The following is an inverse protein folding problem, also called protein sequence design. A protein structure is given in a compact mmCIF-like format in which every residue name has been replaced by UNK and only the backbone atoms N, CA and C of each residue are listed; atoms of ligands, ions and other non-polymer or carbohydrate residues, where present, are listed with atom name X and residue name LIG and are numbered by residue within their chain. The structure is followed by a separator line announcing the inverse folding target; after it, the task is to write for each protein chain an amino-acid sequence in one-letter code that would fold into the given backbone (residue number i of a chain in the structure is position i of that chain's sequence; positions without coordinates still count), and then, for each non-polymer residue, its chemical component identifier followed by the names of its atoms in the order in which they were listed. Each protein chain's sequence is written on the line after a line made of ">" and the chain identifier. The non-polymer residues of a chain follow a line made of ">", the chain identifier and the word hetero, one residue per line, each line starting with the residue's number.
data_IF_361172221342
#
_entry.id   IF_361172221342
#
_cell.length_a   1.000
_cell.length_b   1.000
_cell.length_c   1.000
_cell.angle_alpha   90.00
_cell.angle_beta   90.00
_cell.angle_gamma   90.00
#
_symmetry.space_group_name_H-M   'P 1'
#
loop_
_entity.id
_entity.type
_entity.pdbx_description
1 polymer ?
#
# COMPACT_ATOMS: atom_id res chain seq x y z
N UNK A 1 -44.58 -38.53 -13.73
CA UNK A 1 -43.15 -38.74 -14.13
C UNK A 1 -42.81 -37.12 -13.54
N UNK A 2 -42.39 -36.68 -12.58
CA UNK A 2 -41.88 -35.77 -12.26
C UNK A 2 -40.49 -35.41 -12.41
N UNK A 3 -40.10 -34.11 -12.76
CA UNK A 3 -38.74 -34.06 -13.18
C UNK A 3 -37.89 -33.56 -12.05
N UNK A 4 -36.40 -34.16 -11.94
CA UNK A 4 -35.50 -33.60 -10.71
C UNK A 4 -35.32 -32.58 -10.76
N UNK A 5 -35.05 -31.96 -9.18
CA UNK A 5 -34.42 -30.60 -9.22
C UNK A 5 -33.42 -30.33 -7.85
N UNK A 6 -32.21 -31.37 -8.09
CA UNK A 6 -31.46 -31.39 -7.56
C UNK A 6 -30.83 -29.55 -6.56
N UNK A 7 -30.89 -29.13 -6.25
CA UNK A 7 -30.64 -27.88 -5.80
C UNK A 7 -29.26 -28.24 -5.12
N UNK A 8 -28.13 -28.15 -5.31
CA UNK A 8 -26.40 -28.55 -4.59
C UNK A 8 -26.54 -26.79 -4.66
N UNK A 9 -26.42 -26.88 -3.16
CA UNK A 9 -25.94 -25.22 -2.09
C UNK A 9 -24.37 -25.06 -2.75
N UNK A 10 -23.83 -24.44 -3.51
CA UNK A 10 -23.22 -24.09 -4.48
C UNK A 10 -22.22 -23.35 -2.59
N UNK A 11 -21.41 -24.21 -1.72
CA UNK A 11 -20.40 -23.62 -1.22
C UNK A 11 -19.24 -23.17 -1.81
N UNK A 12 -19.47 -21.50 -1.58
CA UNK A 12 -18.58 -20.78 -2.27
C UNK A 12 -17.20 -21.03 -1.33
N UNK A 13 -16.28 -21.83 -1.72
CA UNK A 13 -14.70 -21.79 -1.15
C UNK A 13 -14.20 -20.72 -1.26
N UNK A 14 -13.87 -20.01 -0.41
CA UNK A 14 -13.15 -18.92 -1.24
C UNK A 14 -11.69 -19.64 -0.79
N UNK A 15 -11.17 -19.88 -1.63
CA UNK A 15 -9.54 -20.53 -1.78
C UNK A 15 -8.77 -19.25 -1.41
N UNK A 16 -8.38 -19.04 -0.08
CA UNK A 16 -7.19 -18.08 -0.10
C UNK A 16 -5.75 -18.46 -0.47
N UNK A 17 -5.44 -18.13 -2.12
CA UNK A 17 -4.56 -18.29 -2.77
C UNK A 17 -3.14 -17.56 -1.85
N UNK A 18 -2.81 -17.88 -0.61
CA UNK A 18 -1.71 -17.77 -0.50
C UNK A 18 -0.65 -17.67 -1.43
N UNK A 19 -0.11 -17.10 -2.50
CA UNK A 19 1.01 -17.23 -2.67
C UNK A 19 2.09 -17.28 -2.03
N UNK A 20 3.03 -18.35 -1.53
CA UNK A 20 4.21 -17.92 -1.38
C UNK A 20 4.94 -17.30 -2.35
N UNK A 21 5.04 -16.25 -2.42
CA UNK A 21 6.09 -15.94 -3.17
C UNK A 21 7.72 -16.01 -2.22
N UNK A 22 8.24 -17.09 -3.19
CA UNK A 22 9.55 -17.42 -2.81
C UNK A 22 10.52 -16.48 -3.91
N UNK A 23 11.25 -15.49 -2.93
CA UNK A 23 11.68 -14.29 -3.40
C UNK A 23 12.87 -15.18 -4.21
N UNK A 24 13.38 -15.33 -5.54
CA UNK A 24 14.58 -15.66 -6.02
C UNK A 24 15.07 -14.22 -7.00
N UNK A 25 16.55 -14.10 -6.76
CA UNK A 25 17.46 -12.94 -7.22
C UNK A 25 17.18 -12.90 -8.97
N UNK A 26 16.68 -12.08 -9.64
CA UNK A 26 16.86 -11.76 -11.04
C UNK A 26 15.80 -11.70 -11.96
N UNK A 27 14.78 -11.66 -11.99
CA UNK A 27 13.74 -11.81 -12.85
C UNK A 27 13.51 -10.29 -13.32
N UNK A 28 14.46 -10.20 -14.29
CA UNK A 28 14.37 -9.16 -15.23
C UNK A 28 13.13 -8.64 -15.98
N UNK A 29 12.39 -9.67 -15.88
CA UNK A 29 11.05 -9.35 -17.27
C UNK A 29 9.96 -9.02 -16.68
N UNK A 30 9.77 -9.26 -14.85
CA UNK A 30 8.30 -8.40 -14.35
C UNK A 30 8.25 -7.02 -14.23
N UNK A 31 7.64 -5.88 -14.97
CA UNK A 31 8.11 -4.79 -14.71
C UNK A 31 7.52 -4.75 -12.94
N UNK A 32 8.27 -4.35 -12.51
CA UNK A 32 8.17 -3.73 -10.53
C UNK A 32 6.77 -3.65 -10.51
N UNK A 33 5.77 -3.33 -11.43
CA UNK A 33 4.31 -3.27 -10.95
C UNK A 33 3.52 -4.39 -10.52
N UNK A 34 4.44 -5.42 -11.15
CA UNK A 34 3.90 -6.66 -10.57
C UNK A 34 4.76 -7.68 -9.75
N UNK A 35 5.40 -6.91 -9.10
CA UNK A 35 6.26 -7.62 -8.25
C UNK A 35 5.84 -7.33 -6.38
N UNK A 36 5.81 -8.94 -6.09
CA UNK A 36 5.16 -8.92 -4.65
C UNK A 36 6.15 -7.77 -3.32
N UNK A 37 5.23 -6.76 -3.18
CA UNK A 37 6.06 -5.96 -1.86
C UNK A 37 5.74 -6.72 -0.95
N UNK A 38 7.02 -6.65 0.21
CA UNK A 38 6.53 -7.55 1.70
C UNK A 38 6.26 -5.84 2.36
N UNK A 39 4.96 -5.33 2.61
CA UNK A 39 4.49 -4.04 3.35
C UNK A 39 5.05 -4.11 4.82
N UNK A 40 4.68 -5.67 5.09
CA UNK A 40 4.91 -6.24 6.58
C UNK A 40 6.62 -6.16 7.17
N UNK A 41 6.83 -6.46 6.39
CA UNK A 41 8.77 -5.93 6.69
C UNK A 41 8.75 -4.91 6.75
N UNK A 42 8.64 -4.44 5.77
CA UNK A 42 8.97 -2.79 5.52
C UNK A 42 8.17 -2.14 6.78
N UNK A 43 7.30 -2.22 7.28
CA UNK A 43 6.73 -1.48 8.09
C UNK A 43 6.86 -1.73 9.51
N UNK A 44 7.26 -3.38 10.19
CA UNK A 44 8.16 -3.63 10.72
C UNK A 44 9.69 -2.38 11.05
N UNK A 45 10.46 -3.19 9.55
CA UNK A 45 11.50 -2.10 9.84
C UNK A 45 11.60 -0.68 9.93
N UNK A 46 10.56 -0.34 9.50
CA UNK A 46 10.42 1.04 9.29
C UNK A 46 11.55 2.12 8.39
N UNK A 47 11.96 1.46 7.04
CA UNK A 47 12.86 1.36 6.74
C UNK A 47 12.43 1.35 4.99
N UNK A 48 12.76 1.84 4.21
CA UNK A 48 12.31 1.91 2.79
C UNK A 48 13.84 0.99 1.69
N UNK A 49 13.98 0.19 1.46
CA UNK A 49 14.67 -0.51 0.51
C UNK A 49 14.73 0.86 -0.59
N UNK A 50 16.39 0.85 -0.96
CA UNK A 50 17.08 1.58 -1.94
C UNK A 50 16.64 1.58 -3.13
N UNK A 51 16.46 -0.03 -3.45
CA UNK A 51 15.72 -0.29 -4.63
C UNK A 51 14.01 0.28 -5.55
N UNK A 52 13.48 0.38 -3.92
CA UNK A 52 11.72 1.38 -4.39
C UNK A 52 12.50 3.21 -4.58
N UNK A 53 13.62 3.42 -4.27
CA UNK A 53 13.96 4.95 -4.20
C UNK A 53 15.19 5.33 -5.66
N UNK A 54 14.96 4.37 -6.54
CA UNK A 54 16.14 4.26 -7.57
C UNK A 54 15.78 5.23 -8.48
N UNK A 55 14.68 5.33 -8.86
CA UNK A 55 13.47 6.72 -9.86
C UNK A 55 12.38 6.63 -9.64
N UNK A 56 11.70 7.69 -10.13
CA UNK A 56 10.35 8.76 -9.38
C UNK A 56 8.99 7.68 -10.22
N UNK A 57 9.77 6.92 -10.96
CA UNK A 57 8.39 6.11 -11.25
C UNK A 57 8.14 4.81 -10.35
N UNK A 58 9.42 4.16 -9.93
CA UNK A 58 9.43 3.10 -8.72
C UNK A 58 9.05 3.68 -7.58
N UNK A 59 9.56 4.53 -7.28
CA UNK A 59 9.07 5.67 -5.53
C UNK A 59 7.65 5.67 -6.05
N UNK A 60 6.82 6.11 -6.98
CA UNK A 60 5.41 6.52 -7.29
C UNK A 60 4.36 5.17 -7.20
N UNK A 61 4.88 4.03 -7.71
CA UNK A 61 4.90 2.95 -7.69
C UNK A 61 4.39 2.00 -6.85
N UNK A 62 5.35 2.32 -6.12
CA UNK A 62 5.44 1.95 -4.72
C UNK A 62 4.70 2.50 -3.86
N UNK A 63 4.53 3.60 -3.62
CA UNK A 63 4.02 4.37 -2.85
C UNK A 63 2.32 3.84 -3.05
N UNK A 64 2.02 4.42 -4.12
CA UNK A 64 0.58 3.51 -4.93
C UNK A 64 0.44 2.47 -4.11
N UNK A 65 0.86 1.26 -4.02
CA UNK A 65 1.12 0.23 -3.55
C UNK A 65 0.56 -0.18 -1.98
N UNK A 66 1.64 1.35 -1.28
CA UNK A 66 1.54 1.50 0.13
C UNK A 66 0.13 1.44 0.73
N UNK A 67 -0.09 2.86 -0.22
CA UNK A 67 -2.05 2.95 0.00
C UNK A 67 -2.85 1.82 0.12
N UNK A 68 -2.39 1.15 -1.26
CA UNK A 68 -3.07 -0.54 -1.10
C UNK A 68 -3.17 -0.40 -0.61
N UNK A 69 -1.91 -1.08 0.31
CA UNK A 69 -1.62 -2.06 1.83
C UNK A 69 -2.41 -1.72 2.39
N UNK A 70 -2.04 -0.52 2.99
CA UNK A 70 -2.97 0.52 4.52
C UNK A 70 -4.55 0.32 4.49
N UNK A 71 -4.93 0.36 3.00
CA UNK A 71 -6.04 0.39 2.67
C UNK A 71 -6.91 -0.77 2.85
N UNK A 72 -6.28 -1.73 2.68
CA UNK A 72 -7.04 -2.93 2.23
C UNK A 72 -6.58 -3.68 4.00
N UNK A 73 -5.26 -3.41 4.32
CA UNK A 73 -5.15 -4.37 6.32
C UNK A 73 -6.22 -3.78 6.93
N UNK A 74 -6.57 -4.33 8.13
CA UNK A 74 -7.05 -3.28 9.17
C UNK A 74 -5.78 -2.56 10.30
N UNK A 75 -6.61 -1.65 10.41
CA UNK A 75 -5.53 -0.35 11.12
C UNK A 75 -4.53 -0.94 12.23
N UNK A 76 -4.89 -2.33 12.91
CA UNK A 76 -3.94 -2.68 13.62
C UNK A 76 -2.98 -3.80 13.54
N UNK A 77 -2.67 -3.77 12.04
CA UNK A 77 -1.76 -4.68 11.21
C UNK A 77 -0.33 -3.68 11.43
N UNK A 78 -0.17 -2.48 11.41
CA UNK A 78 1.17 -1.69 11.06
C UNK A 78 0.67 -0.60 12.54
N UNK A 79 1.86 0.31 13.28
CA UNK A 79 2.20 0.87 14.09
C UNK A 79 1.93 2.47 13.17
N UNK A 80 1.19 3.18 13.90
CA UNK A 80 0.87 4.61 12.89
C UNK A 80 2.92 5.49 12.87
N UNK A 81 3.41 5.50 13.59
CA UNK A 81 5.01 5.75 13.98
C UNK A 81 5.79 5.09 13.15
N UNK A 82 5.64 4.12 12.43
CA UNK A 82 5.95 3.70 11.52
C UNK A 82 5.74 3.82 10.13
N UNK A 83 5.07 3.78 10.14
CA UNK A 83 4.15 4.56 8.74
C UNK A 83 4.59 6.02 8.64
N UNK A 84 4.75 6.64 9.57
CA UNK A 84 5.40 7.87 9.39
C UNK A 84 6.65 8.22 8.98
N UNK A 85 7.79 7.04 9.94
CA UNK A 85 9.04 7.51 9.64
C UNK A 85 9.33 6.60 8.01
N UNK A 86 8.35 5.64 7.57
CA UNK A 86 8.30 5.29 5.99
C UNK A 86 8.47 6.80 4.93
N UNK A 87 7.27 7.34 5.61
CA UNK A 87 7.03 8.84 4.74
C UNK A 87 7.85 10.18 4.51
N UNK A 88 8.48 9.43 5.67
CA UNK A 88 9.75 10.67 6.12
C UNK A 88 10.76 10.51 5.21
N UNK A 89 11.28 9.10 5.11
CA UNK A 89 12.19 8.73 3.83
C UNK A 89 12.07 9.04 2.66
N UNK A 90 10.70 9.66 1.99
CA UNK A 90 10.00 9.90 0.77
C UNK A 90 10.32 11.32 0.44
N UNK A 91 10.56 11.71 -0.70
CA UNK A 91 10.47 13.22 -1.02
C UNK A 91 8.87 13.87 -0.73
N UNK A 92 9.26 14.77 -0.80
CA UNK A 92 7.65 16.23 -0.56
C UNK A 92 6.68 15.58 -1.28
N UNK A 93 7.06 15.39 -2.47
CA UNK A 93 5.72 15.35 -3.77
C UNK A 93 5.19 13.62 -3.37
N UNK A 94 6.21 12.78 -3.34
CA UNK A 94 5.85 11.43 -3.01
C UNK A 94 4.93 11.26 -1.72
N UNK A 95 4.86 12.08 -0.59
CA UNK A 95 4.52 12.20 0.29
C UNK A 95 3.36 13.03 0.27
N UNK A 96 2.90 13.74 -0.77
CA UNK A 96 1.71 14.49 -0.92
C UNK A 96 0.76 13.12 -1.72
N UNK A 97 1.66 12.63 -2.72
CA UNK A 97 1.54 11.76 -3.64
C UNK A 97 0.14 10.70 -2.89
N UNK A 98 0.69 10.06 -1.46
CA UNK A 98 0.68 9.25 -0.79
C UNK A 98 -0.75 9.74 -0.05
N UNK A 99 -0.97 10.85 0.28
CA UNK A 99 -2.27 11.38 0.90
C UNK A 99 -3.17 11.68 -0.08
N UNK A 100 -3.12 12.14 -0.84
CA UNK A 100 -3.70 12.21 -2.04
C UNK A 100 -4.62 10.88 -2.52
N UNK A 101 -3.50 9.86 -3.02
CA UNK A 101 -3.86 8.39 -3.37
C UNK A 101 -5.08 8.18 -2.25
N UNK A 102 -4.68 8.49 -0.54
CA UNK A 102 -5.42 7.83 0.37
C UNK A 102 -7.06 8.73 0.54
N UNK A 103 -6.94 9.56 -0.07
CA UNK A 103 -8.13 10.85 0.02
C UNK A 103 -8.78 9.87 -1.32
N UNK A 104 -8.17 10.18 -2.50
CA UNK A 104 -9.24 9.26 -3.76
C UNK A 104 -9.41 8.35 -3.58
N UNK A 105 -9.21 7.23 -2.97
CA UNK A 105 -9.01 5.95 -2.75
C UNK A 105 -10.12 5.70 -1.58
N UNK A 106 -10.05 6.03 -0.05
CA UNK A 106 -10.88 6.64 0.96
C UNK A 106 -11.22 7.69 1.73
N UNK A 107 -11.82 8.68 0.97
CA UNK A 107 -12.00 9.75 1.73
C UNK A 107 -12.20 9.68 3.66
N UNK A 108 -12.85 8.84 4.25
CA UNK A 108 -13.18 8.21 5.38
C UNK A 108 -11.97 8.09 6.21
N UNK A 109 -11.03 7.13 5.56
CA UNK A 109 -9.62 6.75 5.97
C UNK A 109 -8.81 7.58 6.26
N UNK A 110 -8.66 8.78 5.59
CA UNK A 110 -7.91 9.89 6.16
C UNK A 110 -8.17 10.66 7.44
N UNK A 111 -9.47 10.15 8.49
CA UNK A 111 -9.80 10.65 9.75
C UNK A 111 -8.78 9.71 10.35
N UNK A 112 -8.25 8.71 10.33
CA UNK A 112 -7.36 7.59 10.75
C UNK A 112 -5.67 8.14 10.27
N UNK A 113 -5.34 9.05 9.41
CA UNK A 113 -4.68 9.45 9.28
C UNK A 113 -3.87 10.93 9.42
N UNK A 114 -5.55 11.93 10.09
CA UNK A 114 -5.24 13.21 10.18
C UNK A 114 -4.02 13.64 11.28
N UNK A 115 -3.29 12.66 12.24
CA UNK A 115 -2.12 13.13 13.05
C UNK A 115 -1.03 13.37 12.07
N UNK A 116 -0.74 12.36 10.99
CA UNK A 116 0.38 12.27 9.83
C UNK A 116 -0.32 13.58 8.76
N UNK A 117 -1.17 13.46 8.23
CA UNK A 117 -1.39 14.50 7.28
C UNK A 117 -1.63 15.57 7.35
N UNK A 118 -1.84 16.31 8.60
CA UNK A 118 -1.76 17.64 9.28
C UNK A 118 -0.10 18.21 9.95
N UNK A 119 0.38 17.04 10.47
CA UNK A 119 1.86 16.97 10.42
C UNK A 119 2.74 17.32 9.03
N UNK A 120 2.69 16.34 8.19
CA UNK A 120 3.39 17.01 6.66
C UNK A 120 2.71 17.92 6.02
N UNK A 121 1.22 18.26 6.08
CA UNK A 121 1.29 19.87 5.64
C UNK A 121 1.58 20.67 5.92
N UNK A 122 1.19 20.66 7.30
CA UNK A 122 2.13 22.21 7.93
C UNK A 122 3.53 22.31 8.07
N UNK A 123 4.64 21.21 7.15
CA UNK A 123 5.90 21.36 6.62
C UNK A 123 6.21 21.81 5.57
N UNK A 124 5.15 20.98 4.44
CA UNK A 124 5.24 21.44 3.00
C UNK A 124 4.40 22.38 2.37
N UNK A 125 3.29 23.76 3.42
CA UNK A 125 2.88 24.86 3.03
C UNK A 125 3.57 25.70 2.48
N UNK A 126 4.86 25.70 2.64
CA UNK A 126 5.70 26.71 1.35
C UNK A 126 5.99 25.74 0.09
N UNK A 127 5.94 24.68 0.27
CA UNK A 127 6.64 23.51 -1.34
C UNK A 127 4.83 23.52 -1.88
N UNK A 128 3.71 23.73 -1.88
CA UNK A 128 2.06 23.97 -2.44
C UNK A 128 1.95 24.77 -3.11
N UNK A 129 2.40 26.00 -3.14
CA UNK A 129 2.26 27.36 -3.33
C UNK A 129 3.81 28.11 -4.55
N UNK A 130 4.95 27.35 -4.41
CA UNK A 130 6.06 27.83 -5.55
C UNK A 130 5.80 26.79 -6.48
#
# INVERSE_FOLDING_TARGET
>A
MGINGNLKRLSVHFNSCINTVVAVPGNADIPFAAQAVRFDEILVSGKIPKEYLVSEYVTQQWVERLVHYVLSVPGTSYAMPKLAALLEQLDPTHQVFFFKRLKENSPESLKHFAPLYYGFMAEFHPLLFT
#
